data_IF_175201513122
#
_entry.id   IF_175201513122
#
_cell.length_a   1.000
_cell.length_b   1.000
_cell.length_c   1.000
_cell.angle_alpha   90.00
_cell.angle_beta   90.00
_cell.angle_gamma   90.00
#
_symmetry.space_group_name_H-M   'P 1'
#
loop_
_entity.id
_entity.type
_entity.pdbx_description
1 polymer ?
#
# COMPACT_ATOMS: atom_id res chain seq x y z
N UNK A 1 40.84 19.58 -28.12
CA UNK A 1 40.12 19.29 -27.93
C UNK A 1 39.56 17.91 -27.49
N UNK A 2 39.27 17.92 -26.32
CA UNK A 2 38.82 16.44 -25.82
C UNK A 2 38.46 16.36 -24.59
N UNK A 3 38.69 16.79 -23.17
CA UNK A 3 38.84 16.86 -21.85
C UNK A 3 37.14 17.34 -21.57
N UNK A 4 36.76 18.38 -21.64
CA UNK A 4 35.34 18.72 -21.33
C UNK A 4 34.21 17.94 -21.96
N UNK A 5 34.18 17.48 -23.05
CA UNK A 5 33.12 16.72 -23.44
C UNK A 5 33.47 15.12 -22.45
N UNK A 6 34.81 14.61 -22.34
CA UNK A 6 34.62 13.37 -21.45
C UNK A 6 34.06 13.55 -20.47
N UNK A 7 34.12 14.75 -19.37
CA UNK A 7 33.63 14.95 -18.36
C UNK A 7 32.57 15.29 -18.59
N UNK A 8 31.57 15.93 -19.22
CA UNK A 8 30.40 16.23 -19.28
C UNK A 8 29.79 14.26 -19.77
N UNK A 9 29.95 13.53 -20.62
CA UNK A 9 29.60 12.58 -20.53
C UNK A 9 29.81 11.19 -19.35
N UNK A 10 31.05 11.66 -18.60
CA UNK A 10 30.86 11.03 -17.50
C UNK A 10 30.37 11.71 -16.11
N UNK A 11 29.71 12.88 -16.39
CA UNK A 11 28.66 13.24 -15.60
C UNK A 11 27.07 12.86 -15.46
N UNK A 12 26.78 12.92 -16.78
CA UNK A 12 25.63 12.72 -17.36
C UNK A 12 25.54 10.83 -16.86
N UNK A 13 26.94 10.24 -17.37
CA UNK A 13 26.52 8.68 -17.00
C UNK A 13 26.26 8.36 -15.42
N UNK A 14 27.20 9.39 -14.50
CA UNK A 14 27.14 9.14 -12.91
C UNK A 14 25.11 9.45 -12.95
N UNK A 15 24.82 10.63 -13.23
CA UNK A 15 23.07 11.06 -13.23
C UNK A 15 22.32 9.79 -13.31
N UNK A 16 22.49 9.45 -14.46
CA UNK A 16 21.75 8.32 -15.12
C UNK A 16 21.81 7.08 -14.40
N UNK A 17 22.70 6.68 -13.87
CA UNK A 17 23.22 5.69 -12.92
C UNK A 17 22.68 5.61 -11.70
N UNK A 18 22.71 7.15 -11.06
CA UNK A 18 22.19 7.36 -9.74
C UNK A 18 20.78 7.07 -10.18
N UNK A 19 19.90 7.92 -11.15
CA UNK A 19 18.55 7.73 -11.42
C UNK A 19 17.82 5.96 -11.37
N UNK A 20 18.67 5.23 -11.82
CA UNK A 20 18.31 4.08 -12.08
C UNK A 20 18.43 3.00 -10.27
N UNK A 21 19.36 3.21 -9.48
CA UNK A 21 19.86 2.74 -8.59
C UNK A 21 18.98 3.39 -7.52
N UNK A 22 18.21 4.18 -7.81
CA UNK A 22 17.17 4.46 -6.87
C UNK A 22 15.70 4.25 -7.11
N UNK A 23 15.57 3.90 -7.93
CA UNK A 23 13.98 3.06 -8.11
C UNK A 23 13.90 2.01 -7.70
N UNK A 24 15.18 1.19 -7.24
CA UNK A 24 14.90 0.20 -6.76
C UNK A 24 14.99 -0.66 -5.43
N UNK A 25 15.24 0.63 -4.45
CA UNK A 25 14.46 0.36 -3.09
C UNK A 25 13.47 0.38 -2.62
N UNK A 26 11.96 0.50 -3.41
CA UNK A 26 10.67 1.16 -2.46
C UNK A 26 9.40 -0.12 -2.68
N UNK A 27 9.94 -0.85 -3.26
CA UNK A 27 8.93 -2.16 -3.89
C UNK A 27 8.18 -2.74 -2.70
N UNK A 28 7.28 -1.98 -1.67
CA UNK A 28 6.23 -2.75 -0.90
C UNK A 28 5.70 -3.85 -1.17
N UNK A 29 5.75 -5.27 -0.97
CA UNK A 29 5.12 -6.64 -1.47
C UNK A 29 3.66 -6.38 -0.74
N UNK A 30 2.36 -5.93 -1.26
CA UNK A 30 1.35 -5.69 -0.39
C UNK A 30 0.56 -6.42 -1.16
N UNK A 31 0.66 -7.13 -2.80
CA UNK A 31 -0.13 -7.41 -3.01
C UNK A 31 -0.69 -9.19 -2.78
N UNK A 32 0.59 -10.00 -2.46
CA UNK A 32 0.54 -11.26 -1.57
C UNK A 32 -0.63 -10.96 -0.50
N UNK A 33 -0.59 -10.59 -0.01
CA UNK A 33 -1.43 -9.87 1.37
C UNK A 33 -3.37 -9.70 0.82
N UNK A 34 -3.35 -9.20 -0.35
CA UNK A 34 -4.77 -9.13 -0.83
C UNK A 34 -5.09 -10.22 -1.61
N UNK A 35 -3.93 -11.47 -2.23
CA UNK A 35 -4.37 -12.70 -2.80
C UNK A 35 -4.92 -13.97 -1.69
N UNK A 36 -4.10 -13.75 -0.45
CA UNK A 36 -4.75 -14.26 0.35
C UNK A 36 -6.54 -14.48 0.82
N UNK A 37 -6.39 -12.77 1.14
CA UNK A 37 -7.47 -12.17 1.46
C UNK A 37 -8.96 -12.74 0.18
N UNK A 38 -8.57 -12.33 -0.92
CA UNK A 38 -8.97 -13.09 -2.10
C UNK A 38 -9.63 -14.53 -1.75
N UNK A 39 -8.80 -15.31 -1.56
CA UNK A 39 -8.71 -16.23 -1.76
C UNK A 39 -9.79 -16.42 -0.67
N UNK A 40 -9.83 -16.35 0.92
CA UNK A 40 -11.13 -16.52 2.03
C UNK A 40 -12.40 -15.73 1.31
N UNK A 41 -12.56 -15.13 0.64
CA UNK A 41 -14.06 -14.00 -0.14
C UNK A 41 -14.26 -14.75 -1.12
N UNK A 42 -13.27 -15.70 -2.00
CA UNK A 42 -13.73 -15.95 -2.85
C UNK A 42 -14.52 -17.78 -2.57
N UNK A 43 -13.38 -18.60 -1.63
CA UNK A 43 -14.35 -19.63 -1.16
C UNK A 43 -16.03 -19.37 -0.94
N UNK A 44 -16.64 -18.08 0.02
CA UNK A 44 -17.37 -17.63 0.41
C UNK A 44 -18.66 -17.32 -0.41
N UNK A 45 -18.20 -15.88 -1.17
CA UNK A 45 -19.05 -15.71 -2.01
C UNK A 45 -18.97 -15.69 -3.03
N UNK A 46 -17.69 -16.52 -4.32
CA UNK A 46 -17.46 -16.92 -5.37
C UNK A 46 -17.17 -15.52 -6.23
N UNK A 47 -16.77 -14.33 -5.55
CA UNK A 47 -16.14 -13.44 -6.41
C UNK A 47 -15.24 -12.79 -5.63
N UNK A 48 -14.15 -12.16 -6.37
CA UNK A 48 -13.00 -11.37 -5.80
C UNK A 48 -13.32 -10.16 -6.11
N UNK A 49 -12.45 -9.76 -4.71
CA UNK A 49 -12.25 -8.12 -4.98
C UNK A 49 -10.93 -7.65 -5.42
N UNK A 50 -11.07 -6.53 -6.08
CA UNK A 50 -9.50 -5.72 -6.47
C UNK A 50 -9.82 -4.45 -5.98
N UNK A 51 -8.42 -4.13 -5.73
CA UNK A 51 -8.08 -2.84 -4.95
C UNK A 51 -7.88 -1.83 -6.12
N UNK A 52 -8.83 -0.49 -6.32
CA UNK A 52 -8.92 0.15 -6.72
C UNK A 52 -7.61 1.52 -6.40
N UNK A 53 -6.17 1.29 -6.89
CA UNK A 53 -5.71 2.21 -6.34
C UNK A 53 -4.83 3.46 -7.62
N UNK A 54 -5.05 3.27 -8.78
CA UNK A 54 -5.11 4.25 -9.51
C UNK A 54 -6.04 4.44 -10.64
N UNK A 55 -6.13 5.60 -11.53
CA UNK A 55 -7.85 5.76 -12.24
C UNK A 55 -7.64 4.73 -13.58
N UNK A 56 -6.94 3.84 -13.59
CA UNK A 56 -7.04 3.46 -14.62
C UNK A 56 -7.87 1.66 -13.82
N UNK A 57 -7.75 1.32 -12.87
CA UNK A 57 -7.91 0.53 -11.83
C UNK A 57 -9.78 0.87 -12.05
N UNK A 58 -9.76 2.15 -11.89
CA UNK A 58 -11.59 3.02 -11.38
C UNK A 58 -12.51 2.80 -12.64
N UNK A 59 -11.42 3.19 -14.07
CA UNK A 59 -11.74 3.17 -15.04
C UNK A 59 -12.56 2.00 -15.10
N UNK A 60 -11.84 1.00 -15.17
CA UNK A 60 -12.48 0.10 -15.72
C UNK A 60 -13.33 -1.19 -14.78
N UNK A 61 -12.96 -0.83 -12.79
CA UNK A 61 -14.60 -1.27 -12.50
C UNK A 61 -15.41 -0.28 -12.54
N UNK A 62 -15.70 0.62 -12.96
CA UNK A 62 -16.50 1.37 -13.04
C UNK A 62 -17.29 1.17 -14.84
N UNK A 63 -16.37 0.83 -15.76
CA UNK A 63 -16.90 0.03 -17.02
C UNK A 63 -17.11 -1.53 -16.72
N UNK A 64 -16.65 -2.15 -16.08
CA UNK A 64 -17.46 -3.54 -15.76
C UNK A 64 -19.16 -3.41 -14.99
N UNK A 65 -18.85 -2.42 -13.99
CA UNK A 65 -20.00 -2.47 -13.33
C UNK A 65 -21.03 -1.92 -14.07
N UNK A 66 -20.94 -0.77 -15.35
CA UNK A 66 -21.97 -0.52 -16.54
C UNK A 66 -22.47 -1.63 -17.06
N UNK A 67 -21.61 -2.31 -17.65
CA UNK A 67 -21.95 -3.52 -18.43
C UNK A 67 -22.57 -4.51 -17.92
N UNK A 68 -22.86 -4.85 -16.26
CA UNK A 68 -23.57 -5.94 -15.74
C UNK A 68 -24.55 -5.05 -15.29
N UNK A 69 -24.81 -3.83 -15.20
CA UNK A 69 -26.42 -3.13 -15.21
C UNK A 69 -26.89 -3.23 -16.11
N UNK A 70 -26.25 -2.92 -17.28
CA UNK A 70 -27.12 -3.47 -18.66
C UNK A 70 -27.61 -4.67 -18.75
N UNK A 71 -27.80 -5.76 -18.17
CA UNK A 71 -28.36 -6.86 -18.32
C UNK A 71 -29.57 -6.89 -16.96
N UNK A 72 -30.72 -7.62 -17.08
CA UNK A 72 -31.45 -7.88 -16.02
C UNK A 72 -30.36 -8.41 -14.34
N UNK A 73 -30.56 -7.50 -13.35
CA UNK A 73 -29.85 -7.76 -12.11
C UNK A 73 -30.24 -8.94 -11.65
N UNK A 74 -29.00 -9.78 -11.39
CA UNK A 74 -29.41 -11.52 -10.45
C UNK A 74 -28.24 -10.97 -9.17
N UNK A 75 -28.77 -12.05 -8.29
CA UNK A 75 -27.90 -11.91 -7.20
C UNK A 75 -26.51 -12.09 -6.88
N UNK A 76 -25.80 -12.64 -8.15
CA UNK A 76 -24.68 -12.83 -8.38
C UNK A 76 -23.80 -11.09 -8.86
N UNK A 77 -24.51 -10.90 -10.47
CA UNK A 77 -24.10 -9.50 -10.50
C UNK A 77 -24.77 -8.30 -9.83
N UNK A 78 -25.47 -8.40 -8.77
CA UNK A 78 -25.70 -7.53 -7.74
C UNK A 78 -24.55 -7.35 -6.78
N UNK A 79 -23.94 -8.70 -6.59
CA UNK A 79 -23.02 -8.98 -5.32
C UNK A 79 -21.41 -8.04 -6.13
N UNK A 80 -21.35 -8.57 -6.87
CA UNK A 80 -20.34 -8.24 -8.35
C UNK A 80 -20.20 -6.44 -7.95
N UNK A 81 -21.03 -5.85 -8.59
CA UNK A 81 -21.36 -4.47 -8.42
C UNK A 81 -21.26 -3.89 -7.19
N UNK A 82 -21.49 -4.08 -5.96
CA UNK A 82 -21.39 -4.07 -4.90
C UNK A 82 -19.82 -3.95 -4.65
N UNK A 83 -18.97 -5.17 -4.74
CA UNK A 83 -17.89 -5.12 -4.88
C UNK A 83 -16.57 -4.54 -5.65
N UNK A 84 -17.24 -3.79 -6.57
CA UNK A 84 -16.47 -2.70 -6.96
C UNK A 84 -16.98 -1.49 -7.11
N UNK A 85 -18.01 -1.30 -6.48
CA UNK A 85 -18.60 0.71 -5.75
C UNK A 85 -18.97 0.66 -4.61
N UNK A 86 -18.38 -0.35 -3.89
CA UNK A 86 -18.26 0.26 -2.34
C UNK A 86 -17.52 0.71 -1.63
N UNK A 87 -17.67 1.80 -0.82
CA UNK A 87 -16.61 2.66 -0.51
C UNK A 87 -15.77 1.53 0.86
N UNK A 88 -16.73 0.77 1.61
CA UNK A 88 -16.53 0.28 2.90
C UNK A 88 -15.70 -1.16 2.62
N UNK A 89 -15.54 -1.63 1.27
CA UNK A 89 -15.14 -2.37 0.77
C UNK A 89 -13.56 -2.45 0.67
N UNK A 90 -13.21 -1.22 -0.37
CA UNK A 90 -11.98 -0.21 -0.15
C UNK A 90 -11.23 0.09 0.51
N UNK A 91 -11.60 0.60 1.90
CA UNK A 91 -11.50 0.80 3.08
C UNK A 91 -10.72 -0.28 3.85
N UNK A 92 -11.76 -1.01 3.39
CA UNK A 92 -11.10 -2.72 4.33
C UNK A 92 -9.87 -3.12 3.34
N UNK A 93 -9.44 -3.26 2.15
CA UNK A 93 -8.51 -3.37 1.48
C UNK A 93 -7.45 -1.80 1.80
N UNK A 94 -7.56 -0.78 2.07
CA UNK A 94 -6.53 0.10 1.93
C UNK A 94 -5.99 -0.37 3.67
N UNK A 95 -7.15 -1.06 4.82
CA UNK A 95 -6.56 -1.49 6.27
C UNK A 95 -5.89 -2.37 6.27
N UNK A 96 -5.62 -3.31 4.74
CA UNK A 96 -5.19 -4.07 4.71
C UNK A 96 -3.44 -3.89 4.29
N UNK A 97 -3.34 -2.60 3.53
CA UNK A 97 -2.36 -2.14 3.47
C UNK A 97 -1.63 -1.28 4.35
N UNK A 98 -2.01 -0.55 4.97
CA UNK A 98 -1.56 -0.04 5.89
C UNK A 98 -1.17 -1.03 6.82
N UNK A 99 -2.00 -1.98 7.46
CA UNK A 99 -1.08 -3.23 8.09
C UNK A 99 0.06 -3.75 7.76
N UNK A 100 0.40 -3.93 6.32
CA UNK A 100 1.42 -4.20 5.63
C UNK A 100 2.50 -3.24 5.97
N UNK A 101 2.14 -2.04 5.81
CA UNK A 101 3.36 -0.74 5.63
C UNK A 101 3.83 -0.81 6.92
N UNK A 102 3.10 -0.88 8.26
CA UNK A 102 3.60 -1.04 9.78
C UNK A 102 4.68 -2.05 9.83
N UNK A 103 4.23 -3.54 9.35
CA UNK A 103 4.70 -4.84 9.41
C UNK A 103 6.76 -4.32 8.50
N UNK A 104 6.54 -3.59 7.71
CA UNK A 104 7.73 -2.91 6.93
C UNK A 104 8.24 -2.23 7.84
N UNK A 105 7.29 -0.81 8.41
CA UNK A 105 8.30 -0.11 9.26
C UNK A 105 8.38 -0.69 10.19
N UNK A 106 8.24 -1.68 11.22
CA UNK A 106 8.52 -2.34 12.39
C UNK A 106 9.99 -3.02 11.93
N UNK A 107 9.84 -3.75 10.51
CA UNK A 107 11.26 -4.55 10.13
C UNK A 107 12.00 -3.97 10.14
N UNK A 108 12.33 -2.11 9.70
CA UNK A 108 13.40 -1.15 9.90
C UNK A 108 13.95 -0.46 11.07
N UNK A 109 15.38 -0.08 11.10
CA UNK A 109 15.68 0.55 11.55
C UNK A 109 15.29 2.07 12.29
N UNK A 110 14.72 2.66 13.04
CA UNK A 110 14.21 3.85 12.99
C UNK A 110 14.95 4.67 12.46
N UNK A 111 14.75 5.85 11.78
CA UNK A 111 15.57 6.66 10.72
C UNK A 111 16.46 7.77 11.39
N UNK A 112 17.61 7.53 11.17
CA UNK A 112 18.52 8.66 11.96
C UNK A 112 18.29 10.41 11.60
N UNK A 113 18.94 10.28 12.93
CA UNK A 113 18.71 11.75 12.44
C UNK A 113 20.01 12.89 12.48
N UNK A 114 20.22 13.55 10.93
CA UNK A 114 21.19 14.16 11.09
C UNK A 114 21.02 15.92 11.05
N UNK A 115 21.56 16.19 12.08
CA UNK A 115 21.26 18.39 11.82
C UNK A 115 22.45 18.84 11.92
N UNK A 116 22.52 19.96 10.97
CA UNK A 116 23.95 20.70 10.96
C UNK A 116 23.05 21.86 10.86
N UNK A 117 23.64 22.84 12.41
CA UNK A 117 23.85 24.02 12.93
C UNK A 117 24.79 25.16 12.24
N UNK A 118 24.18 26.52 12.33
CA UNK A 118 25.24 27.39 12.00
C UNK A 118 25.10 28.96 12.81
N UNK A 119 25.81 29.08 13.41
CA UNK A 119 26.13 30.12 14.62
C UNK A 119 27.04 31.10 13.88
N UNK A 120 26.79 32.35 13.67
CA UNK A 120 27.92 33.44 13.16
C UNK A 120 27.87 34.66 14.64
N UNK A 121 28.88 34.93 14.88
CA UNK A 121 28.54 36.39 16.05
C UNK A 121 30.25 36.71 16.74
N UNK A 122 29.97 38.37 16.53
CA UNK A 122 31.40 38.62 17.17
C UNK A 122 32.57 37.98 16.49
N UNK A 123 32.64 37.91 14.57
CA UNK A 123 32.99 37.88 13.99
C UNK A 123 33.49 36.07 13.81
N UNK A 124 33.26 35.09 14.64
CA UNK A 124 33.54 33.83 14.95
C UNK A 124 32.35 33.24 13.94
N UNK A 125 32.58 31.88 13.29
CA UNK A 125 31.88 31.33 12.32
C UNK A 125 31.79 29.95 13.33
N UNK A 126 30.67 29.20 13.65
CA UNK A 126 30.48 28.10 14.02
C UNK A 126 30.04 26.82 13.44
N UNK A 127 30.02 25.49 13.08
CA UNK A 127 29.15 25.44 12.38
C UNK A 127 29.91 23.26 12.76
N UNK A 128 28.16 23.45 13.43
CA UNK A 128 27.74 22.01 13.92
C UNK A 128 27.33 20.71 12.90
N UNK A 129 27.93 19.45 13.26
CA UNK A 129 27.19 18.77 12.60
C UNK A 129 27.04 17.31 13.73
N UNK A 130 25.39 17.06 13.62
CA UNK A 130 24.74 15.73 14.60
C UNK A 130 24.57 14.75 13.76
N UNK A 131 25.21 13.66 13.97
CA UNK A 131 24.58 12.26 13.61
C UNK A 131 24.21 11.38 14.74
N UNK A 132 22.80 10.93 14.46
CA UNK A 132 21.87 10.31 15.99
C UNK A 132 21.15 9.22 15.06
N UNK A 133 21.81 7.91 15.90
CA UNK A 133 20.81 6.67 15.72
C UNK A 133 20.53 5.74 16.64
N UNK A 134 19.62 4.97 17.06
CA UNK A 134 18.86 4.22 17.66
C UNK A 134 19.59 2.81 18.47
N UNK A 135 20.21 2.76 19.24
CA UNK A 135 20.58 1.51 18.92
C UNK A 135 20.05 0.32 20.04
N UNK A 136 18.49 0.88 20.44
CA UNK A 136 17.37 0.36 21.23
C UNK A 136 16.89 -0.43 20.13
N UNK A 137 16.75 0.54 18.68
CA UNK A 137 16.04 0.23 17.64
C UNK A 137 15.87 -0.83 17.22
N UNK A 138 17.46 -1.17 16.76
CA UNK A 138 18.39 -2.46 16.61
C UNK A 138 18.02 -3.59 16.83
N UNK A 139 18.32 -3.24 18.60
CA UNK A 139 17.82 -4.53 19.47
C UNK A 139 16.41 -5.13 19.26
N UNK A 140 15.64 -4.50 18.97
CA UNK A 140 13.85 -4.12 18.96
C UNK A 140 12.95 -4.67 17.62
N UNK A 141 13.88 -4.04 16.85
CA UNK A 141 13.67 -4.81 15.44
C UNK A 141 12.78 -6.22 15.32
N UNK A 142 13.36 -7.47 16.01
CA UNK A 142 12.66 -8.65 15.83
C UNK A 142 10.96 -8.62 16.72
N UNK A 143 10.93 -8.30 17.85
CA UNK A 143 9.91 -8.59 18.23
C UNK A 143 8.75 -7.66 18.12
N UNK A 144 9.08 -6.70 17.76
CA UNK A 144 8.35 -5.08 16.90
C UNK A 144 7.78 -5.63 15.57
N UNK A 145 8.27 -6.28 14.95
CA UNK A 145 8.14 -7.06 13.74
C UNK A 145 7.61 -8.19 13.92
N UNK A 146 7.37 -8.50 15.03
CA UNK A 146 6.45 -9.33 14.96
C UNK A 146 5.07 -9.04 15.67
N UNK A 147 4.83 -8.45 16.40
CA UNK A 147 3.72 -7.60 16.95
C UNK A 147 2.95 -7.20 15.47
N UNK A 148 3.66 -6.57 14.58
CA UNK A 148 2.95 -5.77 13.54
C UNK A 148 2.61 -6.86 12.81
N UNK A 149 3.33 -7.91 12.43
CA UNK A 149 2.65 -9.30 11.57
C UNK A 149 1.51 -9.89 12.25
N UNK A 150 1.67 -9.82 13.55
CA UNK A 150 0.28 -10.44 14.30
C UNK A 150 -1.51 -9.67 13.98
N UNK A 151 -0.79 -8.16 14.06
CA UNK A 151 -1.58 -7.31 13.47
C UNK A 151 -2.03 -6.87 12.31
N UNK A 152 -1.57 -7.53 11.36
CA UNK A 152 -1.32 -7.39 10.25
C UNK A 152 -2.25 -8.36 9.60
N UNK A 153 -2.36 -9.83 10.28
CA UNK A 153 -2.96 -10.92 10.28
C UNK A 153 -4.14 -10.92 10.88
N UNK A 154 -4.70 -10.54 11.54
CA UNK A 154 -5.95 -9.77 12.13
C UNK A 154 -6.55 -9.08 11.54
N UNK A 155 -5.82 -7.79 10.86
CA UNK A 155 -6.60 -6.63 9.84
C UNK A 155 -6.92 -7.64 8.62
N UNK A 156 -6.55 -8.84 7.90
CA UNK A 156 -6.76 -9.58 7.40
C UNK A 156 -7.94 -10.32 7.19
N UNK A 157 -8.03 -11.01 8.66
CA UNK A 157 -9.59 -11.79 8.52
C UNK A 157 -10.58 -10.78 9.18
N UNK A 158 -10.15 -9.48 9.79
CA UNK A 158 -11.28 -8.51 9.87
C UNK A 158 -12.09 -7.78 8.44
N UNK A 159 -10.66 -7.80 7.19
CA UNK A 159 -11.48 -7.18 6.31
C UNK A 159 -12.12 -8.62 5.37
N UNK A 160 -11.59 -9.66 5.80
CA UNK A 160 -12.34 -10.53 4.87
C UNK A 160 -13.98 -10.97 5.49
N UNK A 161 -14.12 -10.93 6.82
CA UNK A 161 -15.53 -10.43 7.28
C UNK A 161 -16.36 -9.40 7.11
N UNK A 162 -15.55 -8.38 7.35
CA UNK A 162 -16.46 -7.18 6.23
C UNK A 162 -16.78 -7.53 5.13
N UNK A 163 -15.52 -7.78 4.09
CA UNK A 163 -16.25 -8.06 2.64
C UNK A 163 -17.34 -9.29 2.33
N UNK A 164 -16.76 -10.19 2.96
CA UNK A 164 -17.95 -11.34 3.36
C UNK A 164 -19.71 -11.21 3.82
N UNK A 165 -19.41 -10.80 4.72
CA UNK A 165 -20.74 -9.53 5.36
C UNK A 165 -21.14 -9.12 4.38
N UNK A 166 -20.66 -7.68 4.00
CA UNK A 166 -21.20 -7.01 2.84
C UNK A 166 -21.82 -7.89 1.62
N UNK A 167 -21.24 -8.90 1.10
CA UNK A 167 -21.52 -9.60 0.04
C UNK A 167 -23.23 -10.27 0.38
N UNK A 168 -23.12 -10.39 1.76
CA UNK A 168 -24.34 -11.04 2.56
C UNK A 168 -25.65 -10.08 2.72
N UNK A 169 -25.14 -8.76 3.09
CA UNK A 169 -26.02 -7.87 2.69
C UNK A 169 -26.40 -7.57 1.77
N UNK A 170 -26.17 -7.76 0.47
CA UNK A 170 -26.52 -7.65 -1.07
C UNK A 170 -27.22 -8.38 -1.28
N UNK A 171 -27.29 -9.83 -0.68
CA UNK A 171 -27.71 -11.28 -1.40
C UNK A 171 -29.18 -11.01 -0.56
N UNK A 172 -29.41 -10.49 0.39
CA UNK A 172 -30.84 -10.31 1.69
C UNK A 172 -31.52 -9.24 1.01
N UNK A 173 -30.89 -8.08 0.69
CA UNK A 173 -31.64 -6.61 0.09
C UNK A 173 -32.09 -7.01 -1.72
N UNK A 174 -31.50 -7.88 -2.49
CA UNK A 174 -31.89 -8.20 -3.80
C UNK A 174 -33.28 -9.11 -3.45
N UNK A 175 -32.88 -10.33 -2.09
CA UNK A 175 -33.93 -11.19 -2.22
C UNK A 175 -35.47 -10.30 -1.96
N UNK A 176 -34.59 -9.08 -0.81
CA UNK A 176 -36.06 -8.60 -0.41
C UNK A 176 -37.08 -7.23 -1.47
N UNK A 177 -35.96 -7.28 -2.48
CA UNK A 177 -36.15 -5.97 -3.37
C UNK A 177 -37.24 -7.12 -4.35
N UNK A 178 -37.16 -8.32 -4.38
CA UNK A 178 -37.63 -9.04 -5.90
C UNK A 178 -38.57 -9.43 -5.04
N UNK A 179 -39.08 -9.75 -3.70
CA UNK A 179 -39.86 -10.65 -3.03
C UNK A 179 -41.41 -9.55 -2.62
#
# INVERSE_FOLDING_TARGET
MNDKSLRAATRLGVLGCSVLVLSACSTLKVDGALTDVNGLVEERTRHSVSWQRDEASREQAESTAQRLLAKPLTIDSATQIAFLRNPAIQASLVKIGIAQADVAQAGRMKNPVFSIGRLAGGGILEVERQFLFSVLSLFTIGPRTEIARNQAERARYMSALDIVGAADGVRRAWIDAVT
#
